data_IF_350750198285
#
_entry.id   IF_350750198285
#
_cell.length_a   1.000
_cell.length_b   1.000
_cell.length_c   1.000
_cell.angle_alpha   90.00
_cell.angle_beta   90.00
_cell.angle_gamma   90.00
#
_symmetry.space_group_name_H-M   'P 1'
#
loop_
_entity.id
_entity.type
_entity.pdbx_description
1 polymer ?
#
# COMPACT_ATOMS: atom_id res chain seq x y z
N UNK A 1 -14.32 7.81 -8.87
CA UNK A 1 -14.59 6.99 -7.40
C UNK A 1 -14.28 7.99 -6.12
N UNK A 2 -15.50 7.65 -5.58
CA UNK A 2 -15.68 8.52 -4.59
C UNK A 2 -15.84 7.73 -3.21
N UNK A 3 -15.96 6.07 -3.43
CA UNK A 3 -16.26 5.48 -2.92
C UNK A 3 -15.56 3.88 -2.93
N UNK A 4 -15.42 3.28 -1.83
CA UNK A 4 -14.70 1.50 -2.37
C UNK A 4 -16.06 1.06 -2.95
N UNK A 5 -17.55 1.11 -1.95
CA UNK A 5 -18.63 0.36 -1.83
C UNK A 5 -19.41 0.60 -3.63
N UNK A 6 -18.87 1.33 -4.14
CA UNK A 6 -19.42 1.57 -5.83
C UNK A 6 -18.77 0.36 -6.81
N UNK A 7 -17.62 -0.04 -6.36
CA UNK A 7 -17.40 -1.48 -6.72
C UNK A 7 -17.43 -2.26 -6.45
N UNK A 8 -17.71 -2.58 -5.20
CA UNK A 8 -18.82 -3.93 -4.54
C UNK A 8 -19.99 -4.52 -4.77
N UNK A 9 -20.29 -3.92 -5.23
CA UNK A 9 -21.87 -4.47 -5.54
C UNK A 9 -21.88 -5.99 -7.01
N UNK A 10 -22.44 -6.86 -6.10
CA UNK A 10 -22.74 -8.32 -6.66
C UNK A 10 -20.94 -8.85 -6.40
N UNK A 11 -20.09 -8.29 -5.90
CA UNK A 11 -18.73 -9.07 -5.73
C UNK A 11 -18.51 -10.39 -4.27
N UNK A 12 -18.31 -11.20 -5.21
CA UNK A 12 -18.44 -12.15 -4.24
C UNK A 12 -16.52 -12.72 -3.85
N UNK A 13 -16.27 -12.58 -5.00
CA UNK A 13 -15.01 -13.10 -4.49
C UNK A 13 -14.04 -11.87 -5.15
N UNK A 14 -12.77 -11.78 -4.73
CA UNK A 14 -12.02 -9.99 -4.48
C UNK A 14 -10.41 -10.47 -4.45
N UNK A 15 -9.59 -9.95 -5.92
CA UNK A 15 -7.74 -10.21 -5.05
C UNK A 15 -8.11 -9.09 -5.22
N UNK A 16 -6.32 -8.70 -4.59
CA UNK A 16 -5.68 -7.44 -4.51
C UNK A 16 -4.17 -7.85 -4.32
N UNK A 17 -3.71 -6.88 -5.56
CA UNK A 17 -2.45 -6.79 -5.57
C UNK A 17 -1.50 -5.58 -5.73
N UNK A 18 -0.17 -5.61 -5.63
CA UNK A 18 0.43 -4.73 -5.45
C UNK A 18 1.73 -4.88 -6.13
N UNK A 19 2.38 -3.81 -6.55
CA UNK A 19 3.83 -4.12 -7.26
C UNK A 19 5.27 -5.24 -6.91
N UNK A 20 6.11 -5.25 -7.53
CA UNK A 20 7.12 -6.09 -7.52
C UNK A 20 8.02 -4.88 -6.41
N UNK A 21 8.50 -5.95 -5.76
CA UNK A 21 9.86 -5.22 -4.30
C UNK A 21 8.63 -4.45 -3.42
N UNK A 22 7.23 -4.58 -3.02
CA UNK A 22 6.74 -3.85 -2.18
C UNK A 22 7.33 -2.94 -1.33
N UNK A 23 7.08 -1.58 -1.26
CA UNK A 23 7.33 -0.88 -0.31
C UNK A 23 6.18 -0.32 0.80
N UNK A 24 6.81 0.54 1.06
CA UNK A 24 5.64 0.85 2.25
C UNK A 24 4.27 1.25 1.71
N UNK A 25 4.27 1.77 0.85
CA UNK A 25 2.67 2.53 0.58
C UNK A 25 2.49 1.54 -0.30
N UNK A 26 3.00 0.42 -0.97
CA UNK A 26 2.50 -0.87 -1.82
C UNK A 26 1.84 -1.63 -0.62
N UNK A 27 2.93 -1.98 0.25
CA UNK A 27 2.58 -2.84 1.48
C UNK A 27 0.72 -2.30 2.12
N UNK A 28 1.15 -1.17 2.49
CA UNK A 28 0.00 -0.22 3.66
C UNK A 28 -1.47 0.30 2.57
N UNK A 29 -0.85 0.19 1.94
CA UNK A 29 -2.32 0.26 0.69
C UNK A 29 -3.41 -0.97 0.53
N UNK A 30 -2.27 -2.43 -0.07
CA UNK A 30 -3.02 -3.32 -0.57
C UNK A 30 -3.70 -3.67 0.72
N UNK A 31 -2.84 -3.96 2.48
CA UNK A 31 -3.17 -4.37 3.52
C UNK A 31 -4.68 -3.78 4.20
N UNK A 32 -4.44 -2.50 3.65
CA UNK A 32 -5.44 -1.46 4.27
C UNK A 32 -6.65 -2.09 4.15
N UNK A 33 -6.49 -1.86 2.42
CA UNK A 33 -8.01 -2.24 1.33
C UNK A 33 -8.57 -3.67 1.97
N UNK A 34 -7.53 -5.03 2.45
CA UNK A 34 -7.92 -5.96 2.56
C UNK A 34 -8.40 -6.09 3.85
N UNK A 35 -7.78 -5.49 4.98
CA UNK A 35 -8.11 -5.74 6.04
C UNK A 35 -10.12 -4.92 6.21
N UNK A 36 -10.08 -3.81 5.51
CA UNK A 36 -11.41 -3.17 5.69
C UNK A 36 -12.47 -3.89 5.10
N UNK A 37 -12.05 -5.22 4.06
CA UNK A 37 -12.97 -5.67 2.99
C UNK A 37 -13.23 -6.93 4.46
N UNK A 38 -12.44 -7.46 4.68
CA UNK A 38 -12.24 -8.95 5.78
C UNK A 38 -13.46 -8.37 6.75
N UNK A 39 -13.07 -7.22 7.43
CA UNK A 39 -13.95 -6.84 8.57
C UNK A 39 -15.44 -6.42 8.41
N UNK A 40 -15.48 -5.77 7.14
CA UNK A 40 -16.74 -4.75 7.15
C UNK A 40 -17.68 -5.64 5.38
N UNK A 41 -17.18 -6.48 4.89
CA UNK A 41 -17.46 -7.06 3.86
C UNK A 41 -17.51 -8.78 3.94
N UNK A 42 -17.33 -9.54 4.97
CA UNK A 42 -17.59 -11.19 5.46
C UNK A 42 -17.84 -11.74 4.55
N UNK A 43 -19.07 -11.54 3.26
CA UNK A 43 -19.36 -12.29 2.40
C UNK A 43 -18.56 -12.38 1.32
N UNK A 44 -17.78 -11.84 1.10
CA UNK A 44 -17.05 -11.26 -0.02
C UNK A 44 -15.59 -12.20 0.48
N UNK A 45 -14.88 -12.83 -0.32
CA UNK A 45 -13.49 -13.60 -0.26
C UNK A 45 -12.71 -13.65 -1.08
N UNK A 46 -11.93 -12.35 0.03
CA UNK A 46 -10.67 -11.52 -0.54
C UNK A 46 -9.53 -12.74 -0.01
N UNK A 47 -8.84 -12.14 -1.50
CA UNK A 47 -7.35 -12.84 -1.18
C UNK A 47 -6.32 -11.66 -1.67
N UNK A 48 -5.16 -11.54 -1.03
CA UNK A 48 -4.36 -10.95 -1.36
C UNK A 48 -2.62 -11.42 -1.49
N UNK A 49 -1.94 -10.77 -2.96
CA UNK A 49 -1.21 -10.97 -3.59
C UNK A 49 -0.06 -10.05 -3.68
N UNK A 50 1.08 -10.57 -2.90
CA UNK A 50 2.48 -9.61 -3.20
C UNK A 50 3.76 -10.23 -3.27
N UNK A 51 4.97 -9.73 -4.01
CA UNK A 51 6.26 -10.41 -3.65
C UNK A 51 6.30 -10.14 -2.50
N UNK A 52 7.34 -11.05 -1.86
CA UNK A 52 7.80 -11.29 -0.45
C UNK A 52 8.09 -9.75 0.05
N UNK A 53 7.02 -8.79 0.66
CA UNK A 53 7.87 -7.81 1.32
C UNK A 53 9.25 -7.55 2.09
N UNK A 54 9.66 -7.13 2.60
CA UNK A 54 10.61 -6.56 3.98
C UNK A 54 10.24 -7.25 5.02
N UNK A 55 11.10 -8.07 5.58
CA UNK A 55 10.39 -8.28 6.61
C UNK A 55 9.98 -7.48 7.98
N UNK A 56 10.45 -5.76 7.99
CA UNK A 56 10.13 -4.28 8.48
C UNK A 56 8.31 -4.32 8.53
N UNK A 57 7.87 -5.28 7.46
CA UNK A 57 6.39 -4.63 7.23
C UNK A 57 5.65 -6.41 8.53
N UNK A 58 6.28 -6.74 8.12
CA UNK A 58 5.55 -8.15 8.95
C UNK A 58 4.86 -8.28 11.02
N UNK A 59 4.76 -6.26 11.09
CA UNK A 59 4.49 -5.87 11.91
C UNK A 59 2.75 -6.05 12.04
N UNK A 60 1.86 -5.45 10.12
CA UNK A 60 0.94 -5.16 10.08
C UNK A 60 -0.11 -6.44 10.26
N UNK A 61 -0.99 -6.13 10.38
CA UNK A 61 -2.18 -7.39 10.73
C UNK A 61 -2.33 -8.47 9.45
N UNK A 62 -2.61 -9.51 9.79
CA UNK A 62 -3.00 -10.50 8.96
C UNK A 62 -1.40 -10.25 7.58
N UNK A 63 -0.48 -9.80 7.89
CA UNK A 63 0.65 -10.22 7.01
C UNK A 63 1.07 -11.86 6.82
N UNK A 64 0.52 -12.66 7.44
CA UNK A 64 0.64 -14.01 7.39
C UNK A 64 -0.41 -14.82 6.21
N UNK A 65 -1.39 -14.45 5.94
CA UNK A 65 -2.72 -14.40 4.96
C UNK A 65 -1.79 -14.09 3.76
N UNK A 66 -1.39 -13.15 3.04
CA UNK A 66 -0.58 -12.85 2.26
C UNK A 66 0.34 -13.63 1.11
N UNK A 67 -0.52 -13.83 0.10
CA UNK A 67 -0.09 -14.76 -0.88
C UNK A 67 1.41 -14.34 -1.64
N UNK A 68 2.56 -14.94 -1.37
CA UNK A 68 3.54 -14.81 -2.22
C UNK A 68 4.12 -15.23 -2.93
N UNK A 69 3.45 -16.27 -3.36
CA UNK A 69 3.58 -17.42 -4.69
C UNK A 69 2.06 -17.55 -5.64
N UNK A 70 2.15 -17.30 -6.66
CA UNK A 70 1.14 -18.15 -7.81
C UNK A 70 0.73 -19.03 -7.54
N UNK A 71 -0.59 -19.09 -6.72
CA UNK A 71 -1.59 -20.60 -6.64
C UNK A 71 -2.35 -21.34 -7.76
N UNK A 72 -2.69 -22.02 -7.43
CA UNK A 72 -3.69 -22.86 -8.67
C UNK A 72 -4.78 -21.57 -9.17
N UNK A 73 -5.05 -21.45 -10.56
CA UNK A 73 -5.68 -20.77 -11.29
C UNK A 73 -7.15 -20.12 -10.56
N UNK A 74 -7.44 -19.25 -10.66
CA UNK A 74 -8.71 -19.07 -10.01
C UNK A 74 -9.41 -17.34 -10.67
N UNK A 75 -10.30 -17.15 -11.26
CA UNK A 75 -10.94 -16.13 -11.81
C UNK A 75 -11.69 -15.14 -10.24
N UNK A 76 -11.62 -14.37 -10.65
CA UNK A 76 -12.42 -13.14 -9.22
C UNK A 76 -13.47 -12.08 -10.17
N UNK A 77 -14.51 -12.15 -9.23
CA UNK A 77 -15.46 -11.44 -9.60
C UNK A 77 -14.65 -9.77 -9.97
N UNK A 78 -13.79 -9.31 -8.93
CA UNK A 78 -13.21 -8.17 -8.98
C UNK A 78 -11.47 -8.52 -8.27
N UNK A 79 -10.80 -7.52 -9.23
CA UNK A 79 -9.17 -7.48 -9.09
C UNK A 79 -8.69 -5.63 -8.72
N UNK A 80 -8.38 -5.70 -7.43
CA UNK A 80 -7.82 -4.04 -7.85
C UNK A 80 -6.54 -4.46 -7.16
N UNK A 81 -5.58 -3.71 -7.81
CA UNK A 81 -4.24 -3.21 -7.83
C UNK A 81 -3.97 -1.93 -7.20
N UNK A 82 -3.23 -1.95 -6.29
CA UNK A 82 -2.74 -0.81 -5.36
C UNK A 82 -1.15 -0.22 -5.71
N UNK A 83 -0.83 1.10 -5.91
CA UNK A 83 0.22 1.16 -5.86
C UNK A 83 1.30 0.59 -7.17
N UNK A 84 0.19 0.39 -8.37
CA UNK A 84 0.79 -0.31 -9.72
C UNK A 84 0.47 0.60 -11.01
N UNK A 85 2.03 0.95 -11.33
CA UNK A 85 1.94 2.06 -12.33
C UNK A 85 1.77 1.17 -13.66
N UNK A 86 2.03 -0.03 -13.86
CA UNK A 86 1.80 -0.81 -15.02
C UNK A 86 1.37 -2.30 -15.15
N UNK A 87 1.08 -3.18 -15.84
CA UNK A 87 0.53 -4.56 -15.67
C UNK A 87 1.73 -5.57 -15.29
N UNK A 88 2.56 -5.26 -15.86
CA UNK A 88 4.23 -5.75 -15.98
C UNK A 88 5.12 -5.75 -14.24
N UNK A 89 4.50 -5.24 -13.51
CA UNK A 89 4.69 -4.97 -12.41
C UNK A 89 4.14 -5.92 -11.32
N UNK A 90 2.49 -6.26 -11.56
CA UNK A 90 2.04 -7.15 -10.72
C UNK A 90 2.59 -8.19 -10.35
N UNK A 91 3.89 -8.82 -11.41
CA UNK A 91 4.63 -10.44 -10.30
C UNK A 91 3.45 -11.58 -10.33
N UNK A 92 2.95 -12.11 -9.11
CA UNK A 92 2.49 -13.01 -8.30
C UNK A 92 1.02 -13.07 -8.73
N UNK A 93 0.65 -11.60 -8.97
CA UNK A 93 -0.88 -11.24 -9.17
C UNK A 93 -1.51 -11.16 -10.73
N UNK A 94 -0.14 -11.40 -11.88
CA UNK A 94 -0.54 -11.09 -13.00
C UNK A 94 -1.48 -12.15 -13.73
N UNK A 95 -1.75 -12.93 -13.40
CA UNK A 95 -2.69 -13.97 -13.82
C UNK A 95 -3.88 -13.73 -13.56
N UNK A 96 -4.19 -13.46 -12.40
CA UNK A 96 -5.37 -13.18 -12.10
C UNK A 96 -5.97 -12.21 -12.03
N UNK A 97 -5.14 -11.15 -12.06
CA UNK A 97 -5.61 -9.87 -12.65
C UNK A 97 -5.77 -9.92 -13.96
N UNK A 98 -5.53 -10.37 -15.44
CA UNK A 98 -5.16 -10.48 -16.14
C UNK A 98 -6.89 -11.48 -16.52
N UNK A 99 -7.51 -12.31 -15.56
CA UNK A 99 -8.11 -13.32 -15.61
C UNK A 99 -10.05 -12.97 -14.79
N UNK A 100 -9.59 -11.95 -14.28
CA UNK A 100 -10.53 -11.20 -13.55
C UNK A 100 -11.39 -10.65 -13.95
N UNK A 101 -12.74 -10.79 -13.61
CA UNK A 101 -13.90 -10.40 -14.65
C UNK A 101 -14.05 -8.89 -14.65
N UNK A 102 -13.94 -8.02 -14.16
CA UNK A 102 -13.34 -6.55 -13.28
C UNK A 102 -12.44 -6.44 -12.74
N UNK A 103 -11.29 -5.39 -13.35
CA UNK A 103 -10.47 -4.77 -12.52
C UNK A 103 -10.39 -3.07 -12.53
N UNK A 104 -9.74 -2.92 -11.47
CA UNK A 104 -9.32 -1.63 -10.65
C UNK A 104 -8.62 -1.18 -10.43
N UNK A 105 -7.97 -0.38 -10.67
CA UNK A 105 -6.97 0.37 -10.63
C UNK A 105 -6.59 1.67 -9.85
N UNK A 106 -6.13 1.69 -8.20
CA UNK A 106 -5.66 2.66 -7.36
C UNK A 106 -4.15 2.98 -7.26
N UNK A 107 -3.81 3.95 -7.89
CA UNK A 107 -2.81 4.71 -7.90
C UNK A 107 -2.40 6.19 -8.01
N UNK A 108 -1.11 6.21 -8.04
CA UNK A 108 -0.91 7.88 -7.74
C UNK A 108 0.63 8.24 -8.86
N UNK A 109 0.83 7.07 -9.03
CA UNK A 109 2.03 7.60 -10.26
C UNK A 109 1.69 7.75 -11.72
N UNK A 110 2.54 9.05 -11.43
CA UNK A 110 2.12 10.15 -12.36
C UNK A 110 2.44 8.91 -14.55
N UNK A 111 3.07 7.92 -13.83
CA UNK A 111 3.27 7.53 -15.55
C UNK A 111 2.48 6.22 -15.67
N UNK A 112 1.41 6.46 -14.78
CA UNK A 112 0.24 5.50 -15.00
C UNK A 112 -0.68 5.59 -16.14
N UNK A 113 -0.67 4.33 -17.49
CA UNK A 113 -1.49 4.88 -18.94
C UNK A 113 -3.02 3.84 -18.91
N UNK A 114 -3.14 3.62 -17.27
CA UNK A 114 -4.80 3.62 -17.14
C UNK A 114 -5.08 2.00 -17.52
N UNK A 115 -4.66 1.23 -17.06
CA UNK A 115 -4.56 -0.53 -17.86
C UNK A 115 -5.69 -1.14 -17.27
N UNK A 116 -6.69 -0.36 -16.07
CA UNK A 116 -7.38 -1.21 -15.59
C UNK A 116 -9.09 -1.07 -16.43
N UNK A 117 -10.35 -2.00 -16.17
CA UNK A 117 -11.57 -1.08 -16.37
C UNK A 117 -12.20 0.11 -15.79
N UNK A 118 -11.44 0.13 -14.11
CA UNK A 118 -11.46 1.70 -13.66
C UNK A 118 -10.45 2.05 -13.35
N UNK A 119 -10.04 3.01 -12.94
CA UNK A 119 -8.94 3.67 -12.78
C UNK A 119 -9.11 4.76 -12.34
N UNK A 120 -8.51 5.02 -10.95
CA UNK A 120 -8.71 5.98 -9.86
C UNK A 120 -7.55 6.33 -9.47
N UNK A 121 -6.54 7.61 -10.38
CA UNK A 121 -5.23 7.73 -10.45
C UNK A 121 -5.30 9.09 -10.01
N UNK A 122 -4.42 9.29 -9.29
CA UNK A 122 -4.14 10.87 -8.55
C UNK A 122 -2.96 11.12 -8.33
N UNK A 123 -2.44 12.02 -9.51
CA UNK A 123 -0.50 11.77 -9.23
C UNK A 123 -0.23 12.97 -8.53
N UNK A 124 -1.40 13.89 -7.92
CA UNK A 124 -1.28 15.24 -7.08
C UNK A 124 -1.62 14.72 -5.53
N UNK A 125 -1.74 13.48 -5.37
CA UNK A 125 -2.06 12.48 -4.19
C UNK A 125 -0.73 12.23 -3.32
N UNK A 126 -0.51 12.28 -2.10
CA UNK A 126 0.72 12.12 -1.88
C UNK A 126 1.71 10.38 -1.85
N UNK A 127 0.43 9.37 -1.42
CA UNK A 127 0.65 8.23 -1.75
C UNK A 127 -0.79 7.23 -1.98
N UNK A 128 -0.49 5.87 -2.87
CA UNK A 128 -1.42 5.30 -2.58
C UNK A 128 -2.59 4.90 -1.66
N UNK A 129 -1.56 4.84 -0.56
CA UNK A 129 -2.82 4.74 0.86
C UNK A 129 -3.29 6.22 1.40
N UNK A 130 -2.91 7.49 0.71
CA UNK A 130 -3.95 8.15 1.02
C UNK A 130 -5.05 8.25 0.37
N UNK A 131 -5.22 7.91 -1.10
CA UNK A 131 -5.89 7.56 -2.34
C UNK A 131 -6.94 6.20 -1.57
N UNK A 132 -6.56 5.49 -0.79
CA UNK A 132 -7.04 3.91 -0.43
C UNK A 132 -7.87 4.71 1.11
N UNK A 133 -7.40 5.93 1.94
CA UNK A 133 -7.60 6.26 2.78
C UNK A 133 -8.64 6.83 2.44
N UNK A 134 -9.18 7.94 1.56
CA UNK A 134 -10.38 8.69 0.59
C UNK A 134 -11.21 8.23 0.35
N UNK A 135 -11.00 6.65 -0.12
CA UNK A 135 -12.27 5.91 -0.62
C UNK A 135 -12.84 4.70 0.55
N UNK A 136 -12.32 4.87 1.69
CA UNK A 136 -13.00 4.08 3.11
C UNK A 136 -13.44 4.99 3.74
N UNK A 137 -14.72 4.17 4.95
CA UNK A 137 -14.99 5.11 5.50
C UNK A 137 -14.97 5.27 6.77
N UNK A 138 -14.39 6.01 7.18
CA UNK A 138 -13.57 6.88 8.50
C UNK A 138 -14.09 5.68 9.32
N UNK A 139 -15.68 6.47 9.72
CA UNK A 139 -16.21 5.28 10.84
C UNK A 139 -15.86 4.03 11.28
N UNK A 140 -16.21 3.40 10.27
CA UNK A 140 -15.76 2.08 9.67
C UNK A 140 -14.18 1.45 10.01
N UNK A 141 -13.27 2.56 10.08
CA UNK A 141 -12.16 2.26 9.42
C UNK A 141 -11.22 1.82 11.30
N UNK A 142 -10.84 0.44 10.67
CA UNK A 142 -10.37 -0.21 12.10
C UNK A 142 -8.82 0.50 12.93
N UNK A 143 -8.55 0.11 13.87
CA UNK A 143 -7.06 0.15 14.06
C UNK A 143 -5.90 0.15 12.83
N UNK A 144 -6.03 -0.97 13.05
CA UNK A 144 -5.02 -1.91 12.00
C UNK A 144 -4.96 -1.61 10.78
N UNK A 145 -6.47 -1.05 10.06
CA UNK A 145 -6.67 -0.72 8.98
C UNK A 145 -5.54 0.77 9.16
N UNK A 146 -5.69 1.61 9.69
CA UNK A 146 -5.06 2.84 10.09
C UNK A 146 -3.47 2.83 10.15
N UNK A 147 -3.24 1.81 10.84
CA UNK A 147 -1.72 1.77 10.96
C UNK A 147 -1.22 1.64 9.60
N UNK A 148 -2.26 0.12 8.98
CA UNK A 148 -1.35 0.37 7.55
C UNK A 148 -1.34 1.18 6.62
N UNK A 149 -2.22 2.35 6.72
CA UNK A 149 -2.81 3.18 5.46
C UNK A 149 -1.72 4.24 6.15
N UNK A 150 -1.63 4.56 7.29
CA UNK A 150 -0.28 5.99 8.43
C UNK A 150 1.12 5.09 8.05
N UNK A 151 1.23 3.91 7.78
CA UNK A 151 2.65 3.79 7.59
C UNK A 151 2.79 4.25 5.74
N UNK A 152 2.07 3.41 5.04
CA UNK A 152 1.93 3.83 3.59
C UNK A 152 2.37 5.14 3.48
N UNK A 153 1.84 6.17 3.78
CA UNK A 153 1.24 7.52 4.04
C UNK A 153 2.93 7.89 4.30
N UNK A 154 3.32 7.88 5.30
CA UNK A 154 4.36 8.10 5.80
C UNK A 154 6.07 7.45 4.97
N UNK A 155 5.75 6.38 4.65
CA UNK A 155 7.23 6.07 3.39
C UNK A 155 6.95 6.79 2.64
N UNK A 156 5.80 7.45 2.00
CA UNK A 156 5.78 7.90 0.09
C UNK A 156 6.38 9.09 0.73
N UNK A 157 5.90 9.73 1.51
CA UNK A 157 6.55 11.24 2.29
C UNK A 157 7.74 11.63 3.11
N UNK A 158 8.62 10.53 3.16
CA UNK A 158 9.58 10.40 3.99
C UNK A 158 9.40 10.79 4.90
N UNK A 159 8.08 10.52 6.00
CA UNK A 159 8.33 11.05 7.02
C UNK A 159 7.46 12.51 7.51
N UNK A 160 6.47 12.59 5.70
CA UNK A 160 5.63 14.50 5.86
C UNK A 160 7.15 15.02 5.65
N UNK A 161 8.41 14.81 4.92
CA UNK A 161 9.80 15.79 4.45
C UNK A 161 9.66 16.14 3.09
N UNK A 162 9.02 15.10 2.17
CA UNK A 162 9.23 15.34 0.71
C UNK A 162 7.99 16.24 0.49
N UNK A 163 7.85 16.89 -0.61
CA UNK A 163 7.44 17.90 -1.59
C UNK A 163 5.73 17.79 -1.83
N UNK A 164 5.74 16.16 -1.77
CA UNK A 164 4.13 15.49 -2.38
C UNK A 164 3.49 15.49 -0.88
N UNK A 165 4.09 16.17 0.20
CA UNK A 165 3.34 16.27 1.72
C UNK A 165 2.60 17.66 1.49
N UNK A 166 0.65 17.23 1.45
CA UNK A 166 0.24 18.47 1.44
C UNK A 166 -0.89 18.72 2.29
N UNK A 167 -1.45 20.00 2.99
CA UNK A 167 -2.39 19.78 3.99
C UNK A 167 -3.26 18.68 3.57
N UNK A 168 -3.93 18.32 2.98
CA UNK A 168 -4.58 16.89 2.74
C UNK A 168 -4.13 15.24 3.54
N UNK A 169 -3.02 15.74 2.80
CA UNK A 169 -2.38 14.21 3.38
C UNK A 169 -1.75 14.74 5.23
N UNK A 170 -1.58 15.68 5.48
CA UNK A 170 -1.49 16.01 7.24
C UNK A 170 -2.40 15.99 7.95
N UNK A 171 -4.23 15.88 7.18
CA UNK A 171 -5.31 15.90 7.34
C UNK A 171 -5.52 14.55 7.34
N UNK A 172 -5.27 13.07 6.58
CA UNK A 172 -5.37 12.29 6.40
C UNK A 172 -4.56 11.79 7.85
N UNK A 173 -3.72 11.95 8.09
CA UNK A 173 -2.49 11.51 8.81
C UNK A 173 -2.97 11.40 10.29
N UNK A 174 -3.03 13.10 10.96
CA UNK A 174 -4.17 13.29 11.72
C UNK A 174 -4.97 12.61 12.32
N UNK A 175 -6.43 12.19 11.01
CA UNK A 175 -7.27 11.20 11.45
C UNK A 175 -6.84 9.86 11.71
N UNK A 176 -6.08 9.49 11.30
CA UNK A 176 -5.53 7.86 11.51
C UNK A 176 -4.47 8.25 12.97
N UNK A 177 -4.15 9.00 13.48
CA UNK A 177 -3.90 9.45 14.56
C UNK A 177 -4.60 9.05 15.62
N UNK A 178 -6.22 10.03 15.37
CA UNK A 178 -7.34 9.86 16.55
C UNK A 178 -7.86 8.50 15.92
N UNK A 179 -7.59 7.45 15.78
CA UNK A 179 -8.11 6.23 15.49
C UNK A 179 -6.95 5.10 16.40
N UNK A 180 -6.24 6.04 17.33
CA UNK A 180 -5.34 5.32 17.89
C UNK A 180 -3.99 4.88 17.22
N UNK A 181 -2.96 5.22 16.02
CA UNK A 181 -2.33 4.88 15.72
C UNK A 181 -1.00 4.91 16.51
N UNK A 182 -0.04 4.40 16.63
CA UNK A 182 1.25 4.94 17.63
C UNK A 182 2.21 5.18 16.57
N UNK A 183 2.49 6.42 16.29
CA UNK A 183 3.10 6.49 14.68
C UNK A 183 5.00 6.76 15.31
N UNK A 184 5.19 6.95 16.36
CA UNK A 184 6.42 6.90 16.64
C UNK A 184 7.33 5.40 16.42
N UNK A 185 5.83 4.29 17.12
CA UNK A 185 6.24 2.79 17.08
C UNK A 185 6.58 2.30 15.66
N UNK A 186 5.46 2.75 14.61
CA UNK A 186 5.50 2.61 12.62
C UNK A 186 6.49 3.11 12.15
N UNK A 187 7.01 4.56 12.65
CA UNK A 187 8.03 4.92 12.29
C UNK A 187 9.37 4.39 12.30
N UNK A 188 10.00 4.40 14.04
CA UNK A 188 10.91 3.68 14.14
C UNK A 188 11.34 2.48 13.83
N UNK A 189 10.02 1.36 13.75
CA UNK A 189 10.29 0.15 13.27
C UNK A 189 10.56 -0.12 12.03
N UNK A 190 9.62 0.81 10.88
CA UNK A 190 10.14 0.45 9.12
C UNK A 190 10.87 1.82 8.44
N UNK A 191 11.06 2.34 9.46
CA UNK A 191 12.04 3.66 8.66
C UNK A 191 13.44 3.73 9.34
N UNK A 192 13.44 3.68 10.79
CA UNK A 192 14.71 4.57 10.84
C UNK A 192 15.48 3.02 11.74
N UNK A 193 14.87 2.20 11.92
CA UNK A 193 15.27 1.22 12.26
C UNK A 193 16.39 0.13 11.12
N UNK A 194 17.71 -0.03 12.02
CA UNK A 194 18.71 -0.31 11.19
C UNK A 194 19.19 -1.76 11.72
N UNK A 195 20.06 -2.40 10.55
CA UNK A 195 20.30 -4.01 11.47
C UNK A 195 21.71 -3.45 11.88
N UNK A 196 22.78 -4.32 12.32
CA UNK A 196 23.96 -4.04 12.46
C UNK A 196 24.87 -3.41 11.40
N UNK A 197 24.72 -5.14 10.65
CA UNK A 197 25.36 -4.94 8.74
C UNK A 197 24.99 -3.31 8.20
N UNK A 198 23.57 -3.05 8.21
CA UNK A 198 23.30 -1.74 7.68
C UNK A 198 23.89 -0.78 8.31
N UNK A 199 23.98 -0.28 9.36
CA UNK A 199 24.81 0.89 10.19
C UNK A 199 26.34 0.62 10.17
N UNK A 200 27.15 -0.46 9.88
CA UNK A 200 28.53 -1.02 9.56
C UNK A 200 28.68 -0.37 7.95
N UNK A 201 27.75 -0.74 7.35
CA UNK A 201 27.79 -0.31 5.57
C UNK A 201 27.59 1.27 5.54
N UNK A 202 26.77 1.93 6.42
CA UNK A 202 26.50 3.19 6.43
C UNK A 202 27.39 3.96 7.17
N UNK A 203 28.38 3.50 8.00
CA UNK A 203 28.87 3.97 8.47
C UNK A 203 30.65 4.46 7.70
N UNK A 204 30.84 3.04 7.33
CA UNK A 204 31.91 3.04 5.98
C UNK A 204 31.47 3.79 5.06
N UNK A 205 30.53 3.71 4.51
CA UNK A 205 29.88 4.68 3.39
C UNK A 205 30.50 6.47 3.56
N UNK A 206 30.16 6.40 4.99
CA UNK A 206 30.41 7.97 5.57
C UNK A 206 31.91 8.31 5.92
N UNK A 207 32.50 7.36 6.12
CA UNK A 207 34.13 7.56 6.41
C UNK A 207 34.64 7.75 5.26
N UNK A 208 34.56 6.43 4.44
CA UNK A 208 35.18 6.51 3.13
C UNK A 208 35.29 6.83 1.82
N UNK A 209 33.68 7.49 1.33
CA UNK A 209 33.08 7.66 0.16
C UNK A 209 32.56 8.61 0.20
N UNK A 210 32.55 9.65 1.16
CA UNK A 210 32.66 11.33 0.85
C UNK A 210 33.29 12.00 0.50
N UNK A 211 33.14 12.38 -0.48
CA UNK A 211 33.24 13.82 -1.80
C UNK A 211 32.96 15.00 -1.01
N UNK A 212 34.04 15.55 -0.63
CA UNK A 212 33.80 17.11 -0.48
C UNK A 212 33.86 18.14 -1.72
N UNK A 213 33.48 18.35 -2.59
CA UNK A 213 33.30 19.12 -4.06
C UNK A 213 33.28 20.82 -3.51
N UNK A 214 34.60 21.60 -3.48
CA UNK A 214 34.31 22.90 -3.70
C UNK A 214 33.67 23.64 -4.65
N UNK A 215 32.40 24.20 -3.59
CA UNK A 215 31.32 25.17 -4.53
C UNK A 215 32.10 26.52 -5.23
#
# INVERSE_FOLDING_TARGET
MERIEEILDGVKTMGIGGHVRPDGDCVGSCMALYLYIKKWYPEIKADIYLEKPKPVFGHIACMDEVHYEAGEPREYDLFVTCDVSAPDRLAVASDYFASAKKTVCIDHHVSNEAFADVNYIVPDASSTSELVYNLLDYDKMSLETAEALYMGIAHDTGIFRYSCTSPETMEAAAQLMRKGVDTAKITDRTYYEKTYVQNQILGRALLESIMVLDQ
#
